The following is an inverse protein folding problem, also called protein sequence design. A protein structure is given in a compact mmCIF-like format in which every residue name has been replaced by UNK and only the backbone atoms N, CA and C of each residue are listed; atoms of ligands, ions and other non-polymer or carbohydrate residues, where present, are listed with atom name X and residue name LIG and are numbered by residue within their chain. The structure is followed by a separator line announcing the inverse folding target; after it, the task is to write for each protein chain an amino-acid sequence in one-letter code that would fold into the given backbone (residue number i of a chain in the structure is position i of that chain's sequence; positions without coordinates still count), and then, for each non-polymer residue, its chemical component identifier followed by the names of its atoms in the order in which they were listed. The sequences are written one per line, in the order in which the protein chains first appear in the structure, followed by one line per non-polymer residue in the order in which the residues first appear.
data_IF_345107262848
#
_entry.id   IF_345107262848
#
_cell.length_a   1.000
_cell.length_b   1.000
_cell.length_c   1.000
_cell.angle_alpha   90.00
_cell.angle_beta   90.00
_cell.angle_gamma   90.00
#
_symmetry.space_group_name_H-M   'P 1'
#
loop_
_entity.id
_entity.type
_entity.pdbx_description
1 polymer ?
#
# COMPACT_ATOMS: atom_id res chain seq x y z
N UNK A 1 -34.95 -30.51 3.54
CA UNK A 1 -35.38 -29.78 4.64
C UNK A 1 -34.88 -30.74 5.36
N UNK A 2 -33.87 -30.82 6.16
CA UNK A 2 -33.67 -31.08 7.48
C UNK A 2 -32.76 -30.43 8.57
N UNK A 3 -33.62 -29.19 9.57
CA UNK A 3 -33.54 -28.87 10.52
C UNK A 3 -31.97 -28.11 10.52
N UNK A 4 -31.48 -26.81 10.72
CA UNK A 4 -30.93 -25.83 11.11
C UNK A 4 -30.89 -26.50 12.88
N UNK A 5 -30.09 -27.01 13.83
CA UNK A 5 -29.95 -27.05 15.30
C UNK A 5 -28.71 -26.31 15.86
N UNK A 6 -28.55 -24.88 16.04
CA UNK A 6 -27.85 -24.23 16.80
C UNK A 6 -26.71 -25.34 17.77
N UNK A 7 -25.77 -25.40 17.29
CA UNK A 7 -24.89 -25.77 18.55
C UNK A 7 -23.72 -24.26 18.87
N UNK A 8 -24.53 -24.39 19.74
CA UNK A 8 -23.83 -23.81 21.09
C UNK A 8 -22.48 -22.29 20.85
N UNK A 9 -22.60 -21.09 21.35
CA UNK A 9 -21.81 -20.11 21.18
C UNK A 9 -20.72 -20.03 22.03
N UNK A 10 -20.03 -21.19 22.68
CA UNK A 10 -18.92 -21.12 23.66
C UNK A 10 -17.95 -21.45 22.87
N UNK A 11 -17.19 -21.91 22.00
CA UNK A 11 -15.51 -21.55 21.97
C UNK A 11 -15.14 -21.19 20.60
N UNK A 12 -15.96 -20.16 20.09
CA UNK A 12 -15.21 -18.61 19.18
C UNK A 12 -14.88 -18.00 20.14
N UNK A 13 -14.82 -17.48 21.68
CA UNK A 13 -14.76 -16.53 22.44
C UNK A 13 -13.21 -16.17 22.94
N UNK A 14 -12.71 -17.48 22.59
CA UNK A 14 -11.07 -17.31 23.36
C UNK A 14 -10.13 -16.77 22.17
N UNK A 15 -10.39 -16.61 21.27
CA UNK A 15 -9.70 -16.08 19.85
C UNK A 15 -10.38 -14.98 19.64
N UNK A 16 -11.33 -14.23 19.70
CA UNK A 16 -11.83 -12.87 19.69
C UNK A 16 -11.97 -11.99 20.69
N UNK A 17 -12.10 -12.52 21.87
CA UNK A 17 -12.10 -11.26 22.46
C UNK A 17 -11.08 -10.54 23.47
N UNK A 18 -9.81 -11.52 23.59
CA UNK A 18 -8.48 -10.72 24.49
C UNK A 18 -7.70 -9.72 24.06
N UNK A 19 -8.33 -8.58 23.33
CA UNK A 19 -7.99 -7.69 22.70
C UNK A 19 -8.02 -6.10 24.20
N UNK A 20 -8.64 -6.69 24.63
CA UNK A 20 -8.50 -5.83 26.19
C UNK A 20 -8.50 -6.81 27.50
N UNK A 21 -8.44 -6.49 28.28
CA UNK A 21 -8.69 -6.23 29.72
C UNK A 21 -7.51 -6.75 30.56
N UNK A 22 -6.59 -6.07 31.34
CA UNK A 22 -6.17 -5.63 32.52
C UNK A 22 -6.76 -6.51 33.91
N UNK A 23 -6.14 -7.56 34.15
CA UNK A 23 -6.71 -7.84 35.75
C UNK A 23 -5.40 -8.09 36.29
N UNK A 24 -4.95 -7.73 37.28
CA UNK A 24 -3.86 -8.53 38.15
C UNK A 24 -4.44 -10.06 38.84
N UNK A 25 -3.83 -11.02 39.08
CA UNK A 25 -3.48 -11.43 40.82
C UNK A 25 -2.30 -12.23 41.05
N UNK A 26 -1.65 -11.57 41.84
CA UNK A 26 -0.43 -12.17 42.60
C UNK A 26 -0.18 -13.50 42.64
N UNK A 27 0.64 -13.89 42.72
CA UNK A 27 1.19 -15.21 43.61
C UNK A 27 3.15 -15.69 43.50
N UNK A 28 3.72 -15.26 44.39
CA UNK A 28 4.81 -15.70 45.00
C UNK A 28 6.21 -16.29 44.10
N UNK A 29 7.07 -15.30 44.54
CA UNK A 29 8.37 -15.43 43.95
C UNK A 29 9.42 -16.34 44.65
N UNK A 30 9.56 -17.19 43.76
CA UNK A 30 10.58 -18.26 43.75
C UNK A 30 12.05 -17.91 43.13
N UNK A 31 13.30 -17.65 43.75
CA UNK A 31 13.98 -17.75 42.90
C UNK A 31 14.74 -18.33 42.27
N UNK A 32 13.79 -19.72 41.59
CA UNK A 32 14.00 -20.10 40.48
C UNK A 32 13.63 -19.52 38.85
N UNK A 33 12.10 -18.74 39.26
CA UNK A 33 11.66 -18.19 38.12
C UNK A 33 12.86 -16.44 37.74
N UNK A 34 12.79 -15.94 38.65
CA UNK A 34 13.65 -15.36 38.54
C UNK A 34 15.22 -15.39 37.40
N UNK A 35 15.52 -16.13 37.62
CA UNK A 35 16.95 -17.25 36.72
C UNK A 35 16.30 -17.57 36.09
N UNK A 36 14.79 -18.35 35.66
CA UNK A 36 14.70 -18.87 34.34
C UNK A 36 14.34 -17.31 33.67
N UNK A 37 14.04 -16.39 33.47
CA UNK A 37 13.39 -15.06 33.39
C UNK A 37 14.47 -14.15 32.66
N UNK A 38 15.71 -14.46 33.31
CA UNK A 38 16.73 -13.79 33.14
C UNK A 38 17.91 -14.57 32.01
N UNK A 39 17.63 -16.05 32.13
CA UNK A 39 18.62 -16.68 31.21
C UNK A 39 17.35 -17.05 29.78
N UNK A 40 16.21 -16.86 29.92
CA UNK A 40 15.25 -16.26 29.20
C UNK A 40 15.65 -15.32 27.95
N UNK A 41 16.15 -13.92 28.98
CA UNK A 41 15.95 -12.43 28.02
C UNK A 41 17.10 -12.55 27.57
N UNK A 42 18.28 -13.56 28.00
CA UNK A 42 19.46 -13.97 27.43
C UNK A 42 19.52 -14.57 26.11
N UNK A 43 18.70 -15.41 25.77
CA UNK A 43 18.31 -16.29 24.85
C UNK A 43 16.96 -15.44 23.55
N UNK A 44 16.14 -14.14 24.36
CA UNK A 44 15.84 -13.10 23.08
C UNK A 44 16.99 -12.19 23.27
N UNK A 45 17.70 -12.20 23.63
CA UNK A 45 18.92 -11.44 23.95
C UNK A 45 19.78 -11.27 22.33
N UNK A 46 19.90 -12.78 22.23
CA UNK A 46 20.77 -13.21 20.64
C UNK A 46 19.86 -13.16 19.43
N UNK A 47 18.14 -12.87 20.07
CA UNK A 47 17.56 -12.13 18.26
C UNK A 47 17.19 -11.16 17.92
N UNK A 48 17.91 -11.40 16.77
CA UNK A 48 17.70 -9.78 16.11
C UNK A 48 16.74 -9.69 15.33
N UNK A 49 15.30 -8.85 16.42
CA UNK A 49 14.45 -8.52 16.20
C UNK A 49 14.36 -7.09 16.04
N UNK A 50 15.51 -6.46 16.12
CA UNK A 50 15.16 -4.80 16.15
C UNK A 50 14.79 -4.15 17.29
N UNK A 51 13.85 -3.19 16.81
CA UNK A 51 13.26 -1.96 17.80
C UNK A 51 11.76 -2.61 18.57
N UNK A 52 11.60 -3.81 18.02
CA UNK A 52 10.47 -4.83 18.18
C UNK A 52 10.60 -5.60 19.06
N UNK A 53 12.13 -5.96 19.74
CA UNK A 53 12.66 -6.52 20.72
C UNK A 53 12.28 -6.46 22.23
N UNK A 54 12.22 -5.21 22.92
CA UNK A 54 11.30 -4.93 23.92
C UNK A 54 9.59 -5.51 23.61
N UNK A 55 9.18 -5.05 22.49
CA UNK A 55 7.28 -5.41 22.65
C UNK A 55 7.06 -7.00 22.75
N UNK A 56 8.27 -7.56 22.06
CA UNK A 56 8.39 -9.06 21.82
C UNK A 56 8.72 -9.96 23.25
N UNK A 57 9.72 -9.29 23.86
CA UNK A 57 10.45 -9.64 25.81
C UNK A 57 8.49 -9.51 26.13
N UNK A 58 8.52 -8.21 26.20
CA UNK A 58 6.91 -7.94 27.16
C UNK A 58 6.21 -9.29 27.18
N UNK A 59 6.03 -9.75 25.72
CA UNK A 59 4.62 -10.70 25.52
C UNK A 59 5.39 -11.89 25.67
N UNK A 60 6.58 -12.28 25.92
CA UNK A 60 7.03 -13.25 26.69
C UNK A 60 7.04 -13.61 28.04
N UNK A 61 7.71 -12.11 28.38
CA UNK A 61 7.48 -11.92 30.32
C UNK A 61 5.44 -11.96 30.78
N UNK A 62 4.94 -11.81 29.85
CA UNK A 62 3.48 -11.93 30.40
C UNK A 62 2.83 -13.37 30.32
N UNK A 63 3.35 -14.20 29.32
CA UNK A 63 3.47 -15.46 29.49
C UNK A 63 3.98 -16.37 30.44
N UNK A 64 5.03 -15.81 30.47
CA UNK A 64 6.19 -16.89 31.67
C UNK A 64 5.73 -17.06 32.98
N UNK A 65 5.13 -15.35 33.10
CA UNK A 65 4.70 -14.97 34.46
C UNK A 65 3.46 -15.46 34.80
N UNK A 66 2.71 -16.32 34.03
CA UNK A 66 1.70 -16.96 34.18
C UNK A 66 0.65 -16.18 34.14
N UNK A 67 0.23 -14.70 33.61
CA UNK A 67 -0.70 -13.64 33.45
C UNK A 67 -1.61 -14.00 32.29
N UNK A 68 -0.97 -14.88 31.52
CA UNK A 68 -1.36 -15.08 30.17
C UNK A 68 -1.60 -16.53 29.78
N UNK A 69 -2.40 -17.32 29.68
CA UNK A 69 -2.92 -18.81 29.57
C UNK A 69 -2.16 -18.86 27.48
N UNK A 70 -2.00 -17.84 26.64
CA UNK A 70 -1.14 -18.29 25.50
C UNK A 70 -0.22 -17.04 25.08
N UNK A 71 0.41 -17.56 23.76
CA UNK A 71 1.35 -16.79 23.56
C UNK A 71 1.31 -16.08 22.57
N UNK A 72 0.77 -14.67 22.69
CA UNK A 72 0.52 -13.72 21.03
C UNK A 72 1.55 -13.09 20.19
N UNK A 73 2.11 -13.85 19.54
CA UNK A 73 3.29 -13.18 18.81
C UNK A 73 2.71 -12.50 17.85
N UNK A 74 1.42 -12.31 16.88
CA UNK A 74 0.66 -11.89 16.30
C UNK A 74 1.16 -10.18 15.65
N UNK A 75 1.09 -9.75 14.50
CA UNK A 75 1.10 -8.86 14.06
C UNK A 75 2.63 -7.48 14.38
N UNK A 76 3.94 -8.58 14.50
CA UNK A 76 4.41 -8.19 14.99
C UNK A 76 5.97 -8.36 13.75
N UNK A 77 5.81 -8.64 12.73
CA UNK A 77 6.38 -8.57 11.28
C UNK A 77 7.21 -9.31 11.39
N UNK A 78 7.34 -10.50 12.32
CA UNK A 78 8.21 -11.71 12.46
C UNK A 78 8.62 -12.39 11.43
N UNK A 79 9.83 -12.15 11.05
CA UNK A 79 10.59 -12.77 9.84
C UNK A 79 11.03 -14.41 10.07
N UNK A 80 11.31 -14.35 11.27
CA UNK A 80 12.11 -15.63 11.98
C UNK A 80 11.54 -15.94 13.50
N UNK A 81 11.20 -16.89 14.35
CA UNK A 81 11.39 -17.38 15.64
C UNK A 81 12.70 -17.24 16.80
N UNK A 82 12.65 -16.95 17.74
CA UNK A 82 14.00 -17.23 18.99
C UNK A 82 14.01 -18.98 19.19
N UNK A 83 15.32 -19.44 19.60
CA UNK A 83 15.71 -20.39 20.23
C UNK A 83 14.87 -20.69 21.64
N UNK A 84 14.52 -19.31 21.81
CA UNK A 84 13.79 -19.12 23.51
C UNK A 84 13.09 -20.20 23.26
N UNK A 85 11.97 -20.32 22.02
CA UNK A 85 10.62 -21.46 22.10
C UNK A 85 11.37 -22.35 22.62
N UNK A 86 12.28 -22.96 22.19
CA UNK A 86 12.43 -24.25 23.16
C UNK A 86 13.09 -24.01 24.24
N UNK A 87 13.27 -23.26 25.04
CA UNK A 87 12.93 -23.03 26.53
C UNK A 87 11.48 -23.19 27.12
N UNK A 88 10.36 -23.08 26.15
CA UNK A 88 8.87 -23.10 26.77
C UNK A 88 8.08 -24.52 26.06
N UNK A 89 9.05 -26.09 26.44
CA UNK A 89 8.11 -26.87 25.87
C UNK A 89 6.76 -27.26 26.23
N UNK A 90 6.65 -26.84 27.04
CA UNK A 90 4.87 -26.41 27.55
C UNK A 90 4.07 -25.82 26.69
N UNK A 91 4.61 -25.28 26.21
CA UNK A 91 3.38 -24.35 25.02
C UNK A 91 2.73 -25.28 24.33
N UNK A 92 1.24 -24.41 24.98
CA UNK A 92 -0.36 -25.36 24.44
C UNK A 92 -1.03 -24.58 23.34
N UNK A 93 -0.53 -23.28 23.27
CA UNK A 93 -1.64 -22.27 22.33
C UNK A 93 -0.50 -20.84 21.91
N UNK A 94 -0.06 -21.11 20.55
CA UNK A 94 0.66 -20.10 19.59
C UNK A 94 -0.33 -18.90 18.78
N UNK A 95 -0.20 -17.73 18.87
CA UNK A 95 -0.51 -17.37 17.66
C UNK A 95 0.39 -16.15 17.04
N UNK A 96 0.80 -16.38 15.81
CA UNK A 96 1.78 -15.59 14.87
C UNK A 96 1.50 -15.43 13.71
N UNK A 97 -0.21 -15.08 13.66
CA UNK A 97 -0.68 -14.21 12.25
C UNK A 97 -0.25 -13.55 12.12
N UNK A 98 -0.36 -12.65 10.74
CA UNK A 98 0.01 -11.93 10.29
C UNK A 98 1.20 -10.96 10.42
N UNK A 99 2.20 -12.39 10.51
CA UNK A 99 3.48 -11.88 10.55
C UNK A 99 4.16 -12.33 9.16
N UNK A 100 5.82 -12.17 8.83
CA UNK A 100 6.47 -11.92 7.82
C UNK A 100 6.93 -13.39 7.68
N UNK A 101 6.68 -14.53 7.76
CA UNK A 101 7.31 -15.62 8.03
C UNK A 101 7.08 -16.33 6.27
N UNK A 102 8.30 -16.62 6.25
CA UNK A 102 8.22 -17.17 4.84
C UNK A 102 8.53 -19.07 4.67
N UNK A 103 9.19 -19.14 6.06
CA UNK A 103 9.42 -20.82 5.82
C UNK A 103 8.92 -21.12 7.58
N UNK A 104 8.27 -22.46 7.83
CA UNK A 104 7.69 -22.49 9.26
C UNK A 104 8.81 -22.59 10.43
N UNK A 105 9.04 -22.11 11.51
CA UNK A 105 9.72 -21.99 11.98
C UNK A 105 9.86 -23.86 12.98
N UNK A 106 11.37 -24.17 12.53
CA UNK A 106 11.53 -25.24 12.87
C UNK A 106 11.93 -25.29 14.55
N UNK A 107 12.01 -24.46 15.34
CA UNK A 107 11.68 -24.30 16.65
C UNK A 107 10.30 -25.03 17.36
N UNK A 108 9.59 -24.91 16.66
CA UNK A 108 8.28 -24.90 16.89
C UNK A 108 7.76 -26.64 16.94
N UNK A 109 8.50 -26.93 16.27
CA UNK A 109 8.61 -28.81 16.14
C UNK A 109 9.04 -29.07 17.39
N UNK A 110 9.83 -29.18 18.11
CA UNK A 110 9.74 -28.92 19.41
C UNK A 110 8.87 -28.80 20.70
N UNK A 111 7.90 -28.00 20.39
CA UNK A 111 7.05 -28.08 21.16
C UNK A 111 5.52 -28.78 21.23
N UNK A 112 5.59 -29.92 21.80
CA UNK A 112 5.27 -31.47 21.80
C UNK A 112 4.12 -31.04 22.30
N UNK A 113 3.97 -30.02 23.29
CA UNK A 113 2.42 -29.81 24.36
C UNK A 113 1.33 -28.70 23.19
N UNK A 114 1.99 -28.20 22.23
CA UNK A 114 0.88 -27.28 21.16
C UNK A 114 0.00 -28.19 20.66
N UNK A 115 -1.67 -27.62 21.44
CA UNK A 115 -2.79 -27.95 20.94
C UNK A 115 -3.16 -26.98 19.72
N UNK A 116 -3.25 -25.60 20.04
CA UNK A 116 -3.14 -25.01 18.86
C UNK A 116 -2.08 -23.95 18.25
N UNK A 117 -2.13 -23.93 16.85
CA UNK A 117 -0.96 -23.16 16.27
C UNK A 117 -2.16 -22.02 15.17
N UNK A 118 -1.53 -20.73 15.37
CA UNK A 118 -2.61 -20.11 14.54
C UNK A 118 -1.18 -19.28 13.46
N UNK A 119 -1.19 -19.52 11.97
CA UNK A 119 -0.11 -18.52 11.72
C UNK A 119 -0.97 -18.26 10.07
N UNK A 120 -2.15 -17.87 10.20
CA UNK A 120 -2.85 -17.32 9.34
C UNK A 120 -2.11 -16.32 8.49
N UNK A 121 -2.02 -15.83 7.30
CA UNK A 121 -1.93 -13.95 7.14
C UNK A 121 -0.25 -14.35 6.91
N UNK A 122 0.28 -14.95 6.77
CA UNK A 122 1.77 -14.87 6.79
C UNK A 122 2.29 -15.33 5.27
N UNK A 123 3.57 -15.68 4.72
CA UNK A 123 3.89 -15.75 3.74
C UNK A 123 4.93 -17.10 3.15
N UNK A 124 3.90 -18.24 3.89
CA UNK A 124 4.44 -19.87 3.96
C UNK A 124 3.81 -20.11 2.04
N UNK A 125 4.93 -20.59 1.46
CA UNK A 125 4.77 -21.42 0.10
C UNK A 125 4.74 -23.04 0.19
N UNK A 126 4.88 -23.38 1.30
CA UNK A 126 4.95 -24.97 1.34
C UNK A 126 5.03 -25.03 3.05
N UNK A 127 4.22 -26.56 3.53
CA UNK A 127 4.16 -27.27 5.20
C UNK A 127 5.33 -28.20 4.91
N UNK A 128 6.02 -28.11 6.00
CA UNK A 128 7.27 -29.16 6.14
C UNK A 128 6.29 -30.26 6.95
N UNK A 129 7.05 -31.92 6.50
CA UNK A 129 6.79 -32.71 6.87
C UNK A 129 7.22 -33.08 8.34
N UNK A 130 8.06 -32.30 8.92
CA UNK A 130 8.09 -31.90 10.72
C UNK A 130 6.86 -31.44 11.14
N UNK A 131 6.21 -30.81 10.52
CA UNK A 131 4.60 -30.19 11.46
C UNK A 131 4.18 -31.05 12.21
N UNK A 132 4.23 -32.85 11.28
CA UNK A 132 3.31 -33.92 12.05
C UNK A 132 3.76 -34.41 13.48
N UNK A 133 5.26 -33.87 13.61
CA UNK A 133 5.47 -34.05 15.38
C UNK A 133 4.67 -33.55 16.29
N UNK A 134 3.97 -31.89 16.04
CA UNK A 134 3.23 -31.68 16.90
C UNK A 134 2.30 -33.31 17.12
N UNK A 135 1.68 -33.75 17.81
CA UNK A 135 1.06 -35.05 18.50
C UNK A 135 -0.09 -34.25 18.87
N UNK A 136 -0.23 -33.58 19.81
CA UNK A 136 -1.28 -33.21 20.14
C UNK A 136 -1.86 -31.81 19.63
N UNK A 137 -1.33 -31.12 18.44
CA UNK A 137 -2.13 -30.62 17.57
C UNK A 137 -3.42 -30.63 17.45
N UNK A 138 -4.19 -29.61 18.00
CA UNK A 138 -5.96 -29.89 17.63
C UNK A 138 -6.50 -28.77 16.82
N UNK A 139 -5.87 -27.74 16.81
CA UNK A 139 -5.94 -26.44 15.36
C UNK A 139 -5.37 -26.35 14.98
N UNK A 140 -5.03 -26.19 13.59
CA UNK A 140 -3.67 -25.83 12.77
C UNK A 140 -4.71 -24.13 11.37
N UNK A 141 -4.52 -23.03 11.86
CA UNK A 141 -4.53 -22.43 11.12
C UNK A 141 -3.49 -22.15 10.06
N UNK A 142 -3.68 -21.63 9.10
CA UNK A 142 -2.71 -21.76 8.00
C UNK A 142 -3.22 -21.03 6.83
N UNK A 143 -4.09 -20.44 6.97
CA UNK A 143 -5.12 -19.56 6.42
C UNK A 143 -4.28 -18.12 5.82
N UNK A 144 -4.73 -18.14 4.28
CA UNK A 144 -4.31 -16.10 3.91
C UNK A 144 -2.30 -16.79 3.79
N UNK A 145 -1.91 -17.76 3.74
CA UNK A 145 -1.00 -17.80 3.03
C UNK A 145 -0.26 -18.60 1.48
N UNK A 146 0.08 -17.98 0.52
CA UNK A 146 0.54 -18.30 -0.66
C UNK A 146 1.08 -19.71 -0.99
N UNK A 147 0.24 -20.50 0.17
CA UNK A 147 0.87 -22.23 0.05
C UNK A 147 0.14 -22.89 -0.89
N UNK A 148 0.81 -23.75 -1.81
CA UNK A 148 0.15 -25.13 -2.65
C UNK A 148 -0.37 -26.25 -2.04
N UNK A 149 -1.67 -26.07 -2.03
CA UNK A 149 -2.62 -26.90 -1.32
C UNK A 149 -2.22 -28.60 -1.60
N UNK A 150 -1.85 -28.58 -2.88
CA UNK A 150 -1.27 -29.80 -2.95
C UNK A 150 0.06 -30.46 -3.05
N UNK A 151 0.65 -29.63 -2.26
CA UNK A 151 1.68 -30.15 -1.30
C UNK A 151 2.28 -30.01 -0.03
N UNK A 152 0.50 -30.02 0.48
CA UNK A 152 1.08 -30.78 1.71
C UNK A 152 1.79 -31.93 2.20
N UNK A 153 2.04 -31.80 3.24
CA UNK A 153 3.19 -33.25 3.83
C UNK A 153 1.88 -34.56 4.24
N UNK A 154 1.55 -35.20 3.88
CA UNK A 154 1.01 -36.91 4.49
C UNK A 154 1.14 -37.11 5.96
N UNK A 155 2.12 -35.86 6.76
CA UNK A 155 2.56 -36.01 8.14
C UNK A 155 1.61 -35.60 8.68
N UNK A 156 1.15 -34.35 8.05
CA UNK A 156 -0.67 -33.37 8.91
C UNK A 156 -1.63 -34.15 9.14
N UNK A 157 -2.06 -35.23 8.27
CA UNK A 157 -3.57 -35.84 8.04
C UNK A 157 -2.82 -37.52 9.27
N UNK A 158 -1.94 -37.13 9.99
CA UNK A 158 -1.29 -38.34 10.78
C UNK A 158 -1.65 -37.94 12.17
N UNK A 159 -1.71 -36.20 12.26
CA UNK A 159 -1.97 -35.83 13.76
C UNK A 159 -3.47 -36.06 13.94
N UNK A 160 -3.73 -36.43 15.46
CA UNK A 160 -5.06 -37.39 15.99
C UNK A 160 -5.72 -35.67 16.04
N UNK A 161 -7.26 -35.84 15.65
CA UNK A 161 -8.15 -34.83 15.93
C UNK A 161 -7.57 -33.63 15.43
N UNK A 162 -6.99 -33.30 14.53
CA UNK A 162 -6.57 -31.96 13.77
C UNK A 162 -7.75 -31.09 13.00
N UNK A 163 -8.13 -30.14 13.60
CA UNK A 163 -8.99 -29.52 12.69
C UNK A 163 -8.20 -28.17 11.92
N UNK A 164 -7.87 -28.43 10.53
CA UNK A 164 -7.48 -27.71 9.79
C UNK A 164 -8.22 -26.78 9.58
N UNK A 165 -7.46 -25.22 9.19
CA UNK A 165 -8.23 -24.01 8.58
C UNK A 165 -7.11 -24.07 7.42
N UNK A 166 -7.83 -24.29 6.06
CA UNK A 166 -6.93 -24.41 4.65
C UNK A 166 -7.66 -22.81 4.17
N UNK A 167 -8.48 -22.93 4.13
CA UNK A 167 -9.68 -21.51 3.63
C UNK A 167 -8.62 -20.68 3.80
N UNK A 168 -8.06 -20.38 2.35
CA UNK A 168 -7.99 -18.92 1.95
C UNK A 168 -9.56 -18.12 1.61
N UNK A 169 -10.01 -17.65 2.73
CA UNK A 169 -10.70 -17.38 3.45
C UNK A 169 -10.68 -16.25 2.14
N UNK A 170 -12.49 -16.37 1.45
CA UNK A 170 -12.71 -14.88 0.76
C UNK A 170 -13.48 -13.94 0.94
N UNK A 171 -12.98 -13.79 2.61
CA UNK A 171 -13.36 -13.14 3.41
C UNK A 171 -12.34 -12.52 4.54
N UNK A 172 -11.38 -13.01 4.24
CA UNK A 172 -9.85 -12.54 5.23
C UNK A 172 -9.71 -11.41 5.36
N UNK A 173 -10.15 -10.53 6.39
CA UNK A 173 -9.92 -8.95 6.93
C UNK A 173 -8.91 -9.25 7.71
N UNK A 174 -7.36 -8.69 6.75
CA UNK A 174 -6.34 -8.83 7.74
C UNK A 174 -6.34 -7.78 9.32
N UNK A 175 -5.70 -8.68 10.05
CA UNK A 175 -6.29 -7.80 11.69
C UNK A 175 -5.34 -6.71 11.68
N UNK A 176 -4.36 -6.33 10.70
CA UNK A 176 -3.96 -5.29 10.63
C UNK A 176 -4.75 -3.99 9.94
N UNK A 177 -5.56 -4.33 9.45
CA UNK A 177 -6.93 -3.36 8.96
C UNK A 177 -7.42 -3.06 10.01
N UNK A 178 -7.64 -3.83 10.72
CA UNK A 178 -8.47 -3.66 12.21
C UNK A 178 -7.35 -2.52 13.11
N UNK A 179 -6.22 -2.97 13.04
CA UNK A 179 -5.62 -2.46 14.09
C UNK A 179 -4.99 -0.90 13.46
N UNK A 180 -5.33 -0.87 12.10
CA UNK A 180 -5.19 0.83 11.61
C UNK A 180 -6.32 1.40 11.48
N UNK A 181 -7.25 0.77 10.53
CA UNK A 181 -8.80 0.90 10.75
C UNK A 181 -9.97 -0.18 10.95
N UNK A 182 -10.72 0.06 12.32
CA UNK A 182 -11.30 -0.78 12.42
C UNK A 182 -13.01 -1.05 11.54
N UNK A 183 -12.94 0.60 11.06
CA UNK A 183 -14.34 0.86 10.17
C UNK A 183 -13.81 0.30 8.63
N UNK A 184 -12.96 0.35 8.45
CA UNK A 184 -12.12 -0.40 7.03
C UNK A 184 -12.56 -2.16 7.41
N UNK A 185 -12.13 -2.29 8.30
CA UNK A 185 -11.95 -3.48 8.27
C UNK A 185 -13.32 -4.24 8.30
N UNK A 186 -14.22 -3.63 8.99
CA UNK A 186 -15.54 -4.30 8.99
C UNK A 186 -15.80 -4.16 6.99
N UNK A 187 -15.96 -3.04 6.50
CA UNK A 187 -16.14 -2.86 4.99
C UNK A 187 -15.50 -3.75 4.21
N UNK A 188 -14.49 -4.60 4.52
CA UNK A 188 -13.08 -5.40 3.27
C UNK A 188 -14.39 -6.23 2.77
N UNK A 189 -14.84 -7.14 3.32
CA UNK A 189 -15.47 -7.82 2.72
C UNK A 189 -16.64 -7.34 1.32
N UNK A 190 -16.66 -6.45 1.78
CA UNK A 190 -17.54 -5.41 -0.03
C UNK A 190 -16.44 -5.26 -0.83
N UNK A 191 -15.34 -4.80 -0.47
CA UNK A 191 -14.31 -4.15 -1.09
C UNK A 191 -13.30 -5.40 -1.75
N UNK A 192 -13.13 -5.96 -1.20
CA UNK A 192 -12.91 -7.48 -1.76
C UNK A 192 -13.51 -8.03 -3.04
N UNK A 193 -14.34 -7.97 -3.55
CA UNK A 193 -15.03 -8.28 -4.75
C UNK A 193 -14.85 -7.40 -5.71
N UNK A 194 -13.88 -6.25 -5.37
CA UNK A 194 -13.57 -4.89 -6.31
C UNK A 194 -12.60 -5.39 -7.22
N UNK A 195 -11.86 -4.86 -8.36
CA UNK A 195 -11.12 -5.53 -9.29
C UNK A 195 -9.81 -4.99 -8.52
N UNK A 196 -8.68 -5.79 -8.29
CA UNK A 196 -7.03 -5.37 -8.00
C UNK A 196 -7.52 -5.15 -5.93
N UNK A 197 -7.87 -5.76 -5.48
CA UNK A 197 -8.12 -5.56 -4.07
C UNK A 197 -7.38 -6.65 -3.34
N UNK A 198 -7.06 -7.71 -4.00
CA UNK A 198 -6.23 -8.53 -4.05
C UNK A 198 -4.52 -8.12 -3.65
N UNK A 199 -3.98 -7.14 -4.55
CA UNK A 199 -3.03 -6.54 -5.20
C UNK A 199 -2.82 -5.72 -3.51
N UNK A 200 -4.44 -4.65 -3.89
CA UNK A 200 -3.74 -4.12 -2.21
C UNK A 200 -4.05 -4.47 -0.96
N UNK A 201 -4.56 -5.53 -0.61
CA UNK A 201 -4.23 -6.54 0.34
C UNK A 201 -2.72 -6.69 0.52
N UNK A 202 -2.32 -7.63 -0.71
CA UNK A 202 -0.76 -7.68 -0.54
C UNK A 202 0.02 -6.76 0.17
N UNK A 203 -0.08 -5.49 -0.80
CA UNK A 203 0.68 -4.18 -1.02
C UNK A 203 0.75 -4.12 0.17
N UNK A 204 -0.44 -3.79 0.99
CA UNK A 204 -1.02 -3.37 2.34
C UNK A 204 -0.01 -4.11 3.44
N UNK A 205 -0.03 -5.20 3.57
CA UNK A 205 0.91 -6.25 4.24
C UNK A 205 2.10 -6.22 4.14
N UNK A 206 2.60 -5.62 2.96
CA UNK A 206 3.99 -5.46 3.14
C UNK A 206 4.24 -4.23 3.83
N UNK A 207 3.82 -3.12 3.20
CA UNK A 207 3.80 -2.04 3.48
C UNK A 207 3.84 -1.73 5.28
N UNK A 208 2.83 -2.52 6.01
CA UNK A 208 2.38 -2.30 7.24
C UNK A 208 3.32 -3.37 7.79
N UNK A 209 4.38 -3.79 7.20
CA UNK A 209 5.45 -4.86 7.50
C UNK A 209 6.77 -4.01 7.77
N UNK A 210 7.04 -3.48 6.97
CA UNK A 210 8.50 -2.53 7.00
C UNK A 210 8.26 -1.21 7.67
N UNK A 211 7.04 -0.92 8.00
CA UNK A 211 6.63 0.51 8.74
C UNK A 211 7.13 -0.12 10.53
N UNK A 212 7.33 -1.66 10.69
CA UNK A 212 7.74 -2.19 11.87
C UNK A 212 9.43 -2.08 12.09
N UNK A 213 10.03 -2.13 10.88
CA UNK A 213 11.19 -1.80 10.80
C UNK A 213 12.01 -1.29 11.40
N UNK A 214 13.63 -1.38 12.34
CA UNK A 214 14.04 -0.24 13.11
C UNK A 214 14.19 1.19 12.09
N UNK A 215 14.79 1.24 10.74
CA UNK A 215 15.09 2.23 9.96
C UNK A 215 13.71 2.68 10.08
N UNK A 216 12.48 2.72 9.95
CA UNK A 216 10.98 3.40 10.54
C UNK A 216 10.79 3.52 11.27
N UNK A 217 11.92 3.38 12.70
CA UNK A 217 11.19 4.08 13.88
C UNK A 217 10.69 4.95 14.31
N UNK A 218 11.69 5.92 13.95
CA UNK A 218 10.99 8.02 13.54
C UNK A 218 10.08 8.11 13.18
N UNK A 219 9.61 7.51 11.86
CA UNK A 219 8.39 8.12 10.62
C UNK A 219 7.65 7.06 11.10
N UNK A 220 7.67 6.12 12.05
CA UNK A 220 5.67 5.15 12.26
C UNK A 220 5.09 5.96 12.60
N UNK A 221 5.09 6.64 13.64
CA UNK A 221 3.94 7.32 13.91
C UNK A 221 3.26 8.33 12.21
N UNK A 222 3.96 8.85 11.72
CA UNK A 222 3.49 10.09 10.87
C UNK A 222 2.77 8.87 9.61
N UNK A 223 3.96 7.84 8.97
CA UNK A 223 3.01 6.97 8.38
C UNK A 223 2.01 6.03 8.84
N UNK A 224 1.97 5.58 10.35
CA UNK A 224 0.82 4.97 10.75
C UNK A 224 -0.66 5.59 10.66
N UNK A 225 -0.56 6.89 10.91
CA UNK A 225 -1.83 8.24 10.65
C UNK A 225 -1.98 8.11 8.96
N UNK A 226 -1.14 8.38 8.43
CA UNK A 226 -1.14 8.23 6.80
C UNK A 226 -2.13 7.13 6.28
N UNK A 227 -1.66 5.53 6.74
CA UNK A 227 -2.02 4.39 6.08
C UNK A 227 -3.87 4.56 6.51
N UNK A 228 -3.68 4.90 8.23
CA UNK A 228 -5.26 5.14 8.55
C UNK A 228 -6.38 6.10 7.52
N UNK A 229 -5.20 7.17 7.47
CA UNK A 229 -6.03 8.20 6.76
C UNK A 229 -6.42 7.99 5.37
N UNK A 230 -5.67 6.77 4.54
CA UNK A 230 -5.99 6.32 3.05
C UNK A 230 -7.18 4.94 2.99
N UNK A 231 -6.72 4.62 4.30
CA UNK A 231 -7.76 3.46 4.63
C UNK A 231 -9.38 3.61 4.55
N UNK A 232 -9.64 5.29 5.31
CA UNK A 232 -10.61 5.81 5.58
C UNK A 232 -11.18 6.54 4.76
N UNK A 233 -10.16 7.06 3.70
CA UNK A 233 -10.88 8.13 2.26
C UNK A 233 -11.03 7.08 1.42
N UNK A 234 -10.83 5.33 1.45
CA UNK A 234 -11.22 4.73 0.67
C UNK A 234 -12.58 3.97 0.94
N UNK A 235 -13.02 4.27 2.24
CA UNK A 235 -14.30 4.14 2.56
C UNK A 235 -15.00 5.28 2.26
N UNK A 236 -15.09 6.04 1.81
CA UNK A 236 -15.94 6.75 1.05
C UNK A 236 -16.10 7.23 -0.33
N UNK A 237 -14.80 7.34 -0.89
CA UNK A 237 -14.89 7.31 -2.24
C UNK A 237 -14.16 6.18 -3.15
N UNK A 238 -15.41 5.84 -4.19
CA UNK A 238 -15.11 4.73 -4.67
C UNK A 238 -14.22 4.17 -5.68
N UNK A 239 -14.46 5.58 -6.49
CA UNK A 239 -13.30 5.75 -7.41
C UNK A 239 -11.96 6.33 -6.97
N UNK A 240 -11.77 6.70 -5.85
CA UNK A 240 -10.14 6.76 -4.85
C UNK A 240 -9.82 5.47 -5.11
N UNK A 241 -10.78 4.72 -4.13
CA UNK A 241 -10.27 2.96 -3.73
C UNK A 241 -10.14 2.08 -4.89
N UNK A 242 -10.55 3.03 -6.18
CA UNK A 242 -10.56 1.62 -7.61
C UNK A 242 -9.01 2.72 -7.62
N UNK A 243 -8.79 3.48 -7.91
CA UNK A 243 -7.41 4.18 -8.21
C UNK A 243 -6.27 3.70 -7.33
N UNK A 244 -6.69 3.75 -6.01
CA UNK A 244 -5.73 2.91 -5.38
C UNK A 244 -5.13 1.35 -5.58
N UNK A 245 -6.38 0.60 -6.26
CA UNK A 245 -6.12 -0.81 -5.96
C UNK A 245 -5.19 -0.58 -7.22
N UNK A 246 -5.54 0.36 -8.55
CA UNK A 246 -4.74 -0.04 -9.51
C UNK A 246 -3.34 0.34 -9.26
N UNK A 247 -3.01 1.48 -8.50
CA UNK A 247 -1.81 1.98 -8.02
C UNK A 247 -0.76 0.73 -7.36
N UNK A 248 -1.07 0.07 -6.61
CA UNK A 248 -0.96 -1.09 -5.55
C UNK A 248 -0.89 -2.72 -6.27
N UNK A 249 -1.58 -2.41 -7.84
CA UNK A 249 -1.14 -3.66 -9.06
C UNK A 249 0.11 -3.40 -9.72
N UNK A 250 0.58 -2.23 -9.71
CA UNK A 250 1.87 -1.55 -11.00
C UNK A 250 2.77 -1.90 -9.92
N UNK A 251 2.85 -1.86 -8.46
CA UNK A 251 3.74 -1.70 -7.48
C UNK A 251 4.28 -2.51 -6.96
N UNK A 252 3.53 -3.73 -6.81
CA UNK A 252 3.85 -5.42 -6.28
C UNK A 252 4.64 -6.00 -7.40
N UNK A 253 4.30 -5.95 -9.08
CA UNK A 253 4.81 -6.47 -10.11
C UNK A 253 5.98 -6.04 -10.23
N UNK A 254 7.22 -5.21 -9.67
CA UNK A 254 8.38 -4.90 -9.96
C UNK A 254 9.28 -4.81 -8.91
N UNK A 255 9.36 -4.12 -8.10
CA UNK A 255 10.03 -3.95 -6.78
C UNK A 255 9.45 -4.22 -5.42
N UNK A 256 10.11 -4.59 -4.06
CA UNK A 256 9.90 -4.10 -2.83
C UNK A 256 10.22 -2.32 -2.25
N UNK A 257 11.25 -1.45 -3.38
CA UNK A 257 11.25 -0.23 -3.16
C UNK A 257 9.83 0.60 -4.03
N UNK A 258 9.27 -0.13 -4.68
CA UNK A 258 8.14 0.66 -5.49
C UNK A 258 7.20 0.82 -5.00
N UNK A 259 6.86 -0.16 -3.65
CA UNK A 259 6.18 -0.37 -2.58
C UNK A 259 5.74 1.08 -2.00
N UNK A 260 7.04 1.85 -1.35
CA UNK A 260 7.35 2.83 -0.76
C UNK A 260 6.87 4.05 -1.72
N UNK A 261 7.46 4.08 -3.28
CA UNK A 261 7.16 4.82 -4.27
C UNK A 261 5.64 5.28 -4.14
N UNK A 262 4.74 4.09 -4.20
CA UNK A 262 3.71 3.90 -4.47
C UNK A 262 2.70 5.04 -3.37
N UNK A 263 3.20 4.94 -2.08
CA UNK A 263 2.58 5.90 -1.64
C UNK A 263 2.45 7.24 -1.75
N UNK A 264 3.06 7.62 -2.33
CA UNK A 264 3.12 9.39 -2.86
C UNK A 264 2.14 9.34 -3.56
N UNK A 265 2.40 8.48 -5.00
CA UNK A 265 1.38 8.24 -5.85
C UNK A 265 -0.30 8.13 -6.01
N UNK A 266 -0.47 7.57 -3.99
CA UNK A 266 -1.46 6.96 -3.78
C UNK A 266 -1.49 8.80 -3.45
N UNK A 267 -1.19 9.67 -2.84
CA UNK A 267 -0.74 11.02 -2.08
C UNK A 267 -1.64 11.73 -3.24
N UNK A 268 -0.89 11.55 -4.40
CA UNK A 268 -0.92 12.41 -5.60
C UNK A 268 -2.47 12.24 -6.03
N UNK A 269 -3.40 10.45 -6.47
CA UNK A 269 -4.44 10.51 -6.44
C UNK A 269 -5.21 11.18 -5.31
N UNK A 270 -5.17 11.23 -4.09
CA UNK A 270 -5.62 12.12 -3.10
C UNK A 270 -6.20 13.14 -3.65
N UNK A 271 -4.97 13.53 -3.91
CA UNK A 271 -5.24 15.66 -4.12
C UNK A 271 -5.88 15.46 -5.38
N UNK A 272 -6.07 14.90 -6.50
CA UNK A 272 -6.78 15.03 -7.83
C UNK A 272 -8.29 14.47 -7.73
N UNK A 273 -8.60 13.30 -6.27
CA UNK A 273 -9.84 13.32 -5.75
C UNK A 273 -10.66 14.53 -5.02
N UNK A 274 -9.68 15.32 -3.93
CA UNK A 274 -10.20 16.15 -3.22
C UNK A 274 -10.50 17.65 -4.32
N UNK A 275 -9.54 17.80 -5.20
CA UNK A 275 -10.02 18.73 -6.51
C UNK A 275 -11.03 18.56 -6.97
N UNK A 276 -11.11 17.22 -7.61
CA UNK A 276 -12.32 16.74 -8.28
C UNK A 276 -13.87 17.05 -7.88
N UNK A 277 -13.50 16.65 -6.05
CA UNK A 277 -15.08 16.74 -5.20
C UNK A 277 -15.65 19.12 -5.15
N UNK A 278 -14.69 19.27 -5.65
CA UNK A 278 -14.85 20.95 -5.54
C UNK A 278 -15.38 21.42 -4.31
N UNK A 279 -14.71 20.95 -2.94
CA UNK A 279 -15.33 21.87 -2.09
C UNK A 279 -13.80 22.42 -1.69
N UNK A 280 -12.53 22.39 -2.35
CA UNK A 280 -11.33 22.93 -1.43
C UNK A 280 -11.32 25.03 -2.33
N UNK A 281 -11.13 25.54 -1.76
CA UNK A 281 -10.65 27.06 -1.93
C UNK A 281 -9.39 27.08 -3.09
N UNK A 282 -9.82 28.25 -3.90
CA UNK A 282 -8.48 28.47 -4.58
C UNK A 282 -7.17 28.06 -4.81
N UNK A 283 -6.91 28.53 -3.18
CA UNK A 283 -5.84 28.77 -2.47
C UNK A 283 -5.24 27.34 -2.29
N UNK A 284 -6.37 26.38 -2.08
CA UNK A 284 -5.42 24.98 -1.84
C UNK A 284 -5.53 24.20 -2.88
N UNK A 285 -6.58 24.44 -3.95
CA UNK A 285 -6.10 24.01 -5.37
C UNK A 285 -5.07 24.14 -5.91
N UNK A 286 -4.24 25.57 -5.81
CA UNK A 286 -3.01 25.58 -6.23
C UNK A 286 -2.15 24.99 -5.33
N UNK A 287 -2.11 25.26 -3.65
CA UNK A 287 -1.58 24.07 -3.20
C UNK A 287 -1.00 22.75 -3.83
N UNK A 288 -2.29 22.20 -3.86
CA UNK A 288 -2.09 20.58 -4.05
C UNK A 288 -1.79 20.52 -5.60
N UNK A 289 -2.07 20.59 -6.23
CA UNK A 289 -1.14 21.22 -7.88
C UNK A 289 0.25 21.75 -7.61
N UNK A 290 0.61 22.37 -6.98
CA UNK A 290 1.65 22.84 -6.96
C UNK A 290 2.74 22.05 -6.41
N UNK A 291 2.42 21.17 -5.12
CA UNK A 291 2.65 19.99 -4.81
C UNK A 291 2.65 18.26 -5.42
N UNK A 292 2.09 18.29 -6.26
CA UNK A 292 1.77 17.33 -7.27
C UNK A 292 2.92 17.53 -8.71
N UNK A 293 2.84 18.89 -9.11
CA UNK A 293 3.61 19.33 -9.93
C UNK A 293 5.27 19.36 -9.58
N UNK A 294 5.74 19.89 -8.60
CA UNK A 294 7.15 19.40 -8.13
C UNK A 294 7.20 17.57 -7.61
N UNK A 295 6.77 17.28 -7.36
CA UNK A 295 7.16 15.65 -7.72
C UNK A 295 6.66 15.22 -8.83
N UNK A 296 6.23 15.38 -9.72
CA UNK A 296 6.79 14.96 -11.22
C UNK A 296 7.75 15.35 -11.75
N UNK A 297 8.35 16.87 -11.84
CA UNK A 297 9.70 17.49 -12.43
C UNK A 297 10.74 16.53 -11.31
N UNK A 298 10.37 16.53 -10.34
CA UNK A 298 11.46 15.68 -9.06
C UNK A 298 12.27 14.32 -9.84
N UNK A 299 10.80 13.55 -10.57
CA UNK A 299 10.79 11.99 -11.10
C UNK A 299 11.24 12.23 -12.31
N UNK A 300 11.07 13.39 -13.35
CA UNK A 300 11.69 13.36 -14.71
C UNK A 300 12.83 14.11 -14.45
N UNK A 301 13.52 14.43 -13.72
CA UNK A 301 15.01 15.07 -13.28
C UNK A 301 15.70 13.58 -13.18
N UNK A 302 15.09 13.35 -12.20
CA UNK A 302 15.98 11.87 -11.56
C UNK A 302 16.09 10.89 -12.54
N UNK A 303 14.91 10.67 -13.77
CA UNK A 303 15.04 9.92 -14.48
C UNK A 303 15.91 10.24 -15.58
N UNK A 304 16.20 11.15 -16.01
CA UNK A 304 16.79 12.03 -16.90
C UNK A 304 18.41 11.66 -16.74
N UNK A 305 18.61 12.27 -15.21
CA UNK A 305 20.32 12.19 -14.72
C UNK A 305 20.37 10.95 -14.76
N UNK A 306 19.19 9.74 -14.68
CA UNK A 306 19.89 8.21 -14.49
C UNK A 306 20.63 8.45 -16.03
N UNK A 307 19.84 8.55 -16.95
CA UNK A 307 20.35 7.76 -18.68
C UNK A 307 21.28 8.35 -18.91
N UNK A 308 21.26 9.89 -18.63
CA UNK A 308 22.67 10.70 -18.72
C UNK A 308 23.98 9.77 -18.38
N UNK A 309 23.80 9.13 -17.19
CA UNK A 309 25.31 8.44 -16.56
C UNK A 309 25.02 6.70 -17.54
N UNK A 310 24.10 6.36 -17.45
CA UNK A 310 24.45 5.04 -18.35
C UNK A 310 24.62 5.25 -19.41
N UNK A 311 24.11 6.59 -20.49
CA UNK A 311 25.12 6.88 -21.29
C UNK A 311 26.45 6.91 -21.66
N UNK A 312 26.70 7.59 -20.34
CA UNK A 312 28.33 7.84 -19.76
C UNK A 312 29.06 6.80 -20.19
N UNK A 313 28.10 5.56 -19.16
CA UNK A 313 29.22 4.57 -18.65
C UNK A 313 28.91 3.18 -19.85
N UNK A 314 28.95 3.31 -21.04
CA UNK A 314 28.61 2.66 -22.27
C UNK A 314 27.34 1.83 -21.95
N UNK A 315 26.40 2.43 -21.97
CA UNK A 315 24.73 1.97 -22.19
C UNK A 315 24.20 0.49 -21.33
N UNK A 316 24.24 0.80 -19.81
CA UNK A 316 24.23 -0.66 -19.05
C UNK A 316 22.56 -0.12 -19.36
N UNK A 317 21.76 -1.18 -18.98
CA UNK A 317 20.26 -1.25 -18.62
C UNK A 317 20.11 -0.69 -17.19
N UNK A 318 19.28 0.58 -17.30
CA UNK A 318 19.04 1.04 -15.68
C UNK A 318 17.88 -0.36 -15.29
N UNK A 319 18.09 -0.89 -14.11
CA UNK A 319 17.35 -1.62 -12.76
C UNK A 319 16.26 -0.46 -12.52
N UNK A 320 15.15 -1.15 -12.36
CA UNK A 320 14.03 -0.36 -11.68
C UNK A 320 14.50 -0.20 -10.56
N UNK A 321 15.34 -0.68 -9.50
CA UNK A 321 15.42 -0.73 -8.06
C UNK A 321 16.26 0.73 -8.27
N UNK A 322 17.43 0.99 -9.31
CA UNK A 322 17.89 2.09 -9.38
C UNK A 322 17.24 3.31 -9.92
N UNK A 323 16.18 3.29 -10.51
CA UNK A 323 15.39 4.17 -10.85
C UNK A 323 14.52 4.85 -9.87
N UNK A 324 14.15 4.02 -9.30
CA UNK A 324 13.40 4.45 -8.10
C UNK A 324 13.63 4.87 -6.58
N UNK A 325 15.46 4.53 -6.37
CA UNK A 325 16.36 5.04 -5.56
C UNK A 325 16.80 6.26 -5.59
N UNK A 326 16.87 6.73 -6.96
CA UNK A 326 17.36 7.76 -7.18
C UNK A 326 16.31 8.80 -6.97
N UNK A 327 14.69 8.24 -7.44
CA UNK A 327 14.28 9.21 -7.51
C UNK A 327 13.66 9.65 -6.31
N UNK A 328 13.92 8.92 -4.93
CA UNK A 328 13.89 8.76 -3.96
C UNK A 328 14.98 9.51 -3.13
N UNK A 329 15.99 9.67 -3.59
CA UNK A 329 17.29 10.59 -3.40
C UNK A 329 16.73 11.67 -3.42
N UNK A 330 16.40 12.11 -4.66
CA UNK A 330 16.01 13.33 -5.70
C UNK A 330 14.60 14.05 -4.64
N UNK A 331 13.79 13.44 -4.54
CA UNK A 331 12.46 14.06 -2.96
C UNK A 331 13.03 14.08 -1.78
N UNK A 332 13.78 13.30 -1.12
CA UNK A 332 14.01 12.96 0.32
C UNK A 332 14.89 14.48 0.21
N UNK A 333 16.17 15.02 -0.34
CA UNK A 333 16.98 15.82 -0.46
C UNK A 333 16.61 17.33 -1.00
N UNK A 334 14.82 17.05 -1.41
CA UNK A 334 14.65 18.42 -2.09
C UNK A 334 13.61 18.85 -0.57
N UNK A 335 13.34 18.30 -0.22
CA UNK A 335 12.05 18.69 0.93
C UNK A 335 11.92 19.65 1.32
N UNK A 336 13.28 20.73 1.73
CA UNK A 336 13.32 22.22 2.29
C UNK A 336 12.91 23.46 1.00
N UNK A 337 12.86 22.81 0.26
CA UNK A 337 12.97 23.95 -1.04
C UNK A 337 11.42 23.31 -1.74
N UNK A 338 10.97 22.33 -1.91
CA UNK A 338 9.60 22.13 -2.21
C UNK A 338 8.66 21.42 -1.60
N UNK A 339 7.34 22.33 -1.12
CA UNK A 339 6.07 21.41 -0.85
C UNK A 339 5.93 20.04 -1.52
N UNK A 340 5.86 18.97 -0.43
CA UNK A 340 5.60 17.69 -1.61
C UNK A 340 3.90 17.09 -0.88
N UNK A 341 3.74 16.56 -1.74
CA UNK A 341 2.66 15.23 -1.32
C UNK A 341 2.58 14.87 -0.01
N UNK A 342 3.23 14.00 0.27
CA UNK A 342 3.74 13.49 1.49
C UNK A 342 5.08 14.35 2.58
N UNK A 343 5.18 14.33 3.42
CA UNK A 343 6.10 15.07 4.21
C UNK A 343 7.26 14.31 3.88
N UNK A 344 8.36 14.52 3.56
CA UNK A 344 9.62 13.80 3.01
C UNK A 344 10.88 14.02 4.09
N UNK A 345 10.72 15.38 5.02
CA UNK A 345 11.64 15.13 6.11
C UNK A 345 11.15 13.66 6.86
N UNK A 346 10.40 12.73 6.81
CA UNK A 346 10.06 11.98 7.79
C UNK A 346 10.14 10.58 6.50
N UNK A 347 11.17 10.26 5.71
CA UNK A 347 11.50 9.57 4.80
C UNK A 347 12.71 9.00 4.51
N UNK A 348 12.79 7.53 5.06
CA UNK A 348 14.24 6.54 5.07
C UNK A 348 14.02 5.58 4.05
N UNK A 349 15.20 5.83 3.30
CA UNK A 349 15.91 4.83 2.35
C UNK A 349 16.24 3.55 2.41
N UNK A 350 15.62 2.14 1.75
CA UNK A 350 16.02 1.58 2.00
C UNK A 350 17.17 0.68 1.45
N UNK A 351 17.98 1.09 0.18
CA UNK A 351 18.68 1.14 -0.59
C UNK A 351 19.75 2.50 -0.99
N UNK A 352 19.78 3.45 0.14
CA UNK A 352 21.11 4.64 -0.45
C UNK A 352 22.27 4.16 -0.78
N UNK A 353 22.63 2.68 -0.93
CA UNK A 353 23.85 2.32 -1.46
C UNK A 353 23.52 2.12 -3.20
N UNK A 354 22.21 1.89 -3.70
CA UNK A 354 22.42 2.06 -5.28
C UNK A 354 22.36 3.14 -5.87
N UNK A 355 21.19 3.64 -5.12
CA UNK A 355 21.56 5.23 -6.13
C UNK A 355 22.65 5.51 -6.52
N UNK A 356 22.82 6.29 -7.77
CA UNK A 356 24.13 7.25 -8.17
C UNK A 356 23.73 8.75 -8.17
N UNK A 357 22.76 9.26 -7.28
CA UNK A 357 22.62 10.48 -7.65
C UNK A 357 23.81 11.03 -7.22
N UNK A 358 24.78 12.30 -7.23
CA UNK A 358 25.15 12.67 -6.58
C UNK A 358 24.60 14.20 -5.56
N UNK A 359 24.90 14.36 -4.55
CA UNK A 359 24.61 16.39 -4.23
C UNK A 359 24.53 17.25 -4.89
N UNK A 360 25.50 17.19 -6.02
CA UNK A 360 25.56 18.32 -7.17
C UNK A 360 24.51 18.07 -7.99
N UNK A 361 24.28 17.14 -8.42
CA UNK A 361 23.24 16.82 -9.39
C UNK A 361 21.83 17.16 -9.17
N UNK A 362 21.68 16.72 -7.17
CA UNK A 362 20.15 16.75 -7.07
C UNK A 362 20.24 18.33 -6.57
N UNK A 363 21.44 18.96 -6.32
CA UNK A 363 21.43 20.68 -6.58
C UNK A 363 20.81 21.24 -7.33
N UNK A 364 21.59 21.05 -9.11
CA UNK A 364 21.53 21.56 -10.07
C UNK A 364 19.74 21.37 -10.62
N UNK A 365 19.29 20.06 -9.76
CA UNK A 365 18.06 19.52 -10.58
C UNK A 365 16.79 20.72 -9.77
N UNK A 366 17.36 20.66 -8.43
CA UNK A 366 16.20 21.53 -7.71
C UNK A 366 16.41 23.50 -8.24
N UNK A 367 17.54 23.25 -8.43
CA UNK A 367 17.72 25.10 -8.79
C UNK A 367 16.95 25.07 -10.41
N UNK A 368 17.23 24.21 -11.03
CA UNK A 368 16.86 24.22 -12.89
C UNK A 368 15.22 24.34 -12.30
N UNK A 369 14.63 23.36 -11.80
CA UNK A 369 13.05 23.39 -11.48
C UNK A 369 12.72 25.12 -10.59
N UNK A 370 13.45 25.80 -9.65
CA UNK A 370 13.28 26.63 -9.52
C UNK A 370 13.10 27.47 -10.43
N UNK A 371 14.37 27.83 -11.31
CA UNK A 371 14.67 28.91 -12.30
C UNK A 371 13.22 28.95 -13.33
N UNK A 372 12.98 27.41 -13.68
CA UNK A 372 11.62 27.29 -14.29
C UNK A 372 10.20 27.54 -14.03
N UNK A 373 10.49 27.74 -12.90
CA UNK A 373 9.17 28.46 -11.99
C UNK A 373 8.90 29.97 -11.53
N UNK A 374 10.37 30.71 -11.75
CA UNK A 374 10.19 32.20 -11.50
C UNK A 374 10.20 32.63 -12.75
N UNK A 375 10.25 32.11 -13.69
CA UNK A 375 9.94 32.84 -15.12
C UNK A 375 8.33 32.83 -15.48
N UNK A 376 7.83 31.55 -15.27
CA UNK A 376 6.24 31.89 -15.44
C UNK A 376 5.52 30.68 -14.44
N UNK A 377 5.34 31.01 -13.33
CA UNK A 377 4.92 29.89 -12.42
C UNK A 377 3.06 29.59 -12.87
N UNK A 378 2.25 29.94 -13.21
CA UNK A 378 0.68 30.15 -13.65
C UNK A 378 0.72 29.62 -14.71
N UNK A 379 1.81 29.85 -16.03
CA UNK A 379 1.54 28.92 -17.27
C UNK A 379 1.98 27.68 -17.46
N UNK A 380 3.03 27.64 -16.18
CA UNK A 380 3.77 25.76 -16.32
C UNK A 380 2.50 25.06 -15.74
N UNK A 381 1.81 25.22 -14.39
CA UNK A 381 0.85 23.85 -13.73
C UNK A 381 -0.52 24.31 -14.49
N UNK A 382 -1.07 25.44 -15.32
CA UNK A 382 -1.58 25.38 -16.39
C UNK A 382 -0.99 23.91 -17.31
N UNK A 383 -0.60 24.18 -18.00
CA UNK A 383 0.34 23.11 -19.06
C UNK A 383 0.08 21.79 -17.90
N UNK A 384 0.98 21.51 -16.86
CA UNK A 384 1.08 20.30 -16.66
C UNK A 384 -0.40 19.73 -16.17
N UNK A 385 -1.64 20.35 -15.81
CA UNK A 385 -2.51 19.97 -15.27
C UNK A 385 -4.36 19.97 -16.46
N UNK A 386 -4.01 20.91 -17.57
CA UNK A 386 -4.52 21.37 -18.51
C UNK A 386 -5.21 19.78 -19.21
N UNK A 387 -4.23 18.93 -19.21
CA UNK A 387 -5.02 17.29 -20.01
C UNK A 387 -5.28 16.36 -18.85
N UNK A 388 -5.24 16.53 -17.64
CA UNK A 388 -5.47 15.26 -16.55
C UNK A 388 -7.09 15.11 -16.34
N UNK A 389 -7.23 13.99 -15.81
CA UNK A 389 -8.19 13.35 -16.21
C UNK A 389 -8.84 14.53 -15.11
N UNK A 390 -8.75 14.11 -13.83
CA UNK A 390 -9.30 15.11 -12.48
C UNK A 390 -9.61 16.30 -13.36
N UNK A 391 -8.59 16.90 -13.57
CA UNK A 391 -9.20 18.53 -13.59
C UNK A 391 -10.71 19.07 -14.66
N UNK A 392 -10.79 17.95 -15.90
CA UNK A 392 -11.86 17.86 -16.34
C UNK A 392 -12.85 17.65 -16.05
N UNK A 393 -13.14 16.94 -14.70
CA UNK A 393 -14.43 16.37 -13.61
C UNK A 393 -14.05 17.86 -13.17
N UNK A 394 -13.57 18.52 -12.35
CA UNK A 394 -13.63 19.31 -11.53
C UNK A 394 -14.42 20.49 -12.57
N UNK A 395 -13.52 20.85 -14.02
CA UNK A 395 -14.23 21.74 -14.74
C UNK A 395 -15.53 21.89 -15.38
N UNK A 396 -15.99 21.02 -15.48
CA UNK A 396 -16.68 20.21 -16.32
C UNK A 396 -18.32 20.89 -15.57
N UNK A 397 -18.41 20.37 -14.52
CA UNK A 397 -19.96 20.53 -13.89
C UNK A 397 -20.06 21.99 -13.74
N UNK A 398 -18.84 22.89 -13.74
CA UNK A 398 -18.91 24.39 -13.58
C UNK A 398 -19.67 25.12 -15.18
N UNK A 399 -18.82 24.39 -16.49
CA UNK A 399 -18.93 25.31 -17.18
C UNK A 399 -19.67 23.85 -18.51
N UNK A 400 -20.25 23.34 -17.91
CA UNK A 400 -21.78 22.22 -18.44
C UNK A 400 -22.36 22.99 -19.86
N UNK A 401 -22.98 23.86 -19.39
CA UNK A 401 -23.71 24.08 -20.57
C UNK A 401 -23.08 24.77 -22.25
N UNK A 402 -21.73 25.64 -21.30
CA UNK A 402 -20.71 25.74 -22.44
C UNK A 402 -20.19 24.86 -23.45
N UNK A 403 -19.27 23.78 -22.37
CA UNK A 403 -19.10 22.63 -22.83
C UNK A 403 -19.96 22.15 -23.86
N UNK A 404 -20.89 21.63 -23.57
CA UNK A 404 -21.71 20.74 -24.54
C UNK A 404 -22.52 22.09 -25.27
N UNK A 405 -22.44 22.93 -25.49
CA UNK A 405 -22.96 24.11 -26.55
C UNK A 405 -21.80 23.53 -27.69
N UNK A 406 -20.61 23.73 -27.03
CA UNK A 406 -19.66 23.90 -28.49
C UNK A 406 -19.81 23.04 -29.00
N UNK A 407 -19.47 21.68 -28.46
CA UNK A 407 -19.63 19.95 -28.81
C UNK A 407 -20.41 20.12 -29.26
N UNK A 408 -21.76 20.12 -29.40
CA UNK A 408 -22.71 19.81 -30.21
C UNK A 408 -22.59 19.78 -31.58
N UNK A 409 -22.22 20.41 -31.86
CA UNK A 409 -21.55 20.35 -33.51
C UNK A 409 -21.04 19.27 -33.98
N UNK A 410 -19.94 18.94 -33.34
CA UNK A 410 -19.61 17.79 -33.96
C UNK A 410 -20.44 16.24 -34.18
N UNK A 411 -21.14 16.33 -32.66
CA UNK A 411 -22.48 14.96 -32.54
C UNK A 411 -23.48 15.40 -33.53
N UNK A 412 -23.96 16.86 -34.49
CA UNK A 412 -24.64 17.04 -35.23
C UNK A 412 -23.89 16.13 -36.41
N UNK A 413 -22.19 16.84 -36.94
CA UNK A 413 -21.88 16.04 -37.76
C UNK A 413 -22.19 14.67 -38.13
N UNK A 414 -21.49 13.67 -36.67
CA UNK A 414 -21.74 12.39 -36.77
C UNK A 414 -22.73 11.99 -37.21
N UNK A 415 -24.02 12.35 -36.87
CA UNK A 415 -25.42 11.86 -37.27
C UNK A 415 -25.70 11.97 -38.84
N UNK A 416 -25.37 13.33 -39.46
CA UNK A 416 -25.27 13.95 -40.95
C UNK A 416 -24.12 12.65 -41.81
N UNK A 417 -23.35 12.29 -41.28
CA UNK A 417 -22.19 10.91 -41.64
C UNK A 417 -23.09 10.14 -41.86
N UNK A 418 -23.50 9.08 -40.29
CA UNK A 418 -24.23 8.25 -40.33
C UNK A 418 -25.61 8.25 -41.13
N UNK A 419 -26.05 9.49 -41.64
CA UNK A 419 -27.29 9.32 -42.13
C UNK A 419 -26.58 8.93 -43.80
N UNK A 420 -25.76 9.42 -44.13
CA UNK A 420 -25.04 9.12 -45.20
C UNK A 420 -24.22 8.08 -45.19
N UNK A 421 -24.04 7.16 -44.20
CA UNK A 421 -23.25 5.82 -44.77
C UNK A 421 -23.40 5.30 -45.90
N UNK A 422 -24.26 5.01 -46.90
CA UNK A 422 -24.83 4.10 -48.11
C UNK A 422 -24.43 5.23 -48.58
N UNK A 423 -23.64 6.36 -49.04
CA UNK A 423 -23.48 7.08 -50.10
C UNK A 423 -22.10 6.99 -50.12
N UNK A 424 -20.87 6.74 -49.38
CA UNK A 424 -19.24 6.70 -49.23
C UNK A 424 -19.16 4.86 -48.98
N UNK A 425 -17.94 4.60 -49.48
CA UNK A 425 -17.09 3.41 -49.15
C UNK A 425 -16.22 3.48 -47.68
N UNK A 426 -15.94 2.07 -47.47
CA UNK A 426 -15.76 1.98 -45.68
C UNK A 426 -14.67 3.00 -45.58
N UNK A 427 -13.66 3.02 -46.48
CA UNK A 427 -12.12 3.69 -45.73
C UNK A 427 -12.64 5.25 -45.86
N UNK A 428 -13.52 5.76 -46.76
CA UNK A 428 -13.78 7.29 -46.78
C UNK A 428 -14.60 7.54 -45.68
N UNK A 429 -15.84 6.66 -45.17
CA UNK A 429 -16.06 6.96 -43.85
C UNK A 429 -15.22 6.83 -42.82
N UNK A 430 -14.72 6.04 -42.82
CA UNK A 430 -13.57 5.76 -41.29
C UNK A 430 -12.93 7.22 -41.32
N UNK A 431 -11.97 7.39 -42.44
CA UNK A 431 -11.58 8.60 -42.17
C UNK A 431 -12.28 9.82 -42.29
N UNK A 432 -13.53 10.04 -42.53
CA UNK A 432 -14.25 11.26 -41.88
C UNK A 432 -14.38 11.40 -40.50
N UNK A 433 -15.08 10.04 -39.98
CA UNK A 433 -15.55 9.63 -38.78
C UNK A 433 -14.04 10.23 -37.44
N UNK A 434 -13.01 9.55 -38.28
CA UNK A 434 -11.25 9.86 -37.69
C UNK A 434 -11.31 10.99 -37.39
N UNK A 435 -11.50 12.17 -38.69
CA UNK A 435 -11.18 13.55 -38.82
C UNK A 435 -12.28 14.51 -37.66
N UNK A 436 -13.35 14.09 -37.77
CA UNK A 436 -14.21 14.49 -36.92
C UNK A 436 -14.20 14.31 -35.53
N UNK A 437 -13.52 13.40 -34.99
CA UNK A 437 -12.98 12.67 -33.66
C UNK A 437 -12.15 13.74 -33.21
N UNK A 438 -11.16 13.57 -33.96
CA UNK A 438 -10.01 14.33 -34.08
C UNK A 438 -10.31 16.03 -33.28
N UNK A 439 -11.30 16.75 -34.78
CA UNK A 439 -11.34 17.71 -34.56
C UNK A 439 -12.25 17.94 -33.41
N UNK A 440 -12.94 17.42 -32.66
CA UNK A 440 -13.86 17.28 -31.95
C UNK A 440 -12.93 17.60 -30.25
N UNK A 441 -11.92 16.71 -30.27
CA UNK A 441 -10.65 16.13 -29.45
C UNK A 441 -10.22 17.51 -28.91
N UNK A 442 -9.36 17.97 -30.35
CA UNK A 442 -8.96 19.25 -30.24
C UNK A 442 -9.88 20.58 -29.90
N UNK A 443 -11.33 20.63 -30.07
CA UNK A 443 -11.76 21.78 -29.92
C UNK A 443 -12.10 21.51 -28.49
N UNK A 444 -12.25 20.47 -27.81
CA UNK A 444 -12.42 20.15 -26.40
C UNK A 444 -11.57 20.42 -25.53
N UNK A 445 -10.05 19.98 -25.68
CA UNK A 445 -8.71 20.22 -25.19
C UNK A 445 -8.56 21.76 -25.57
N UNK A 446 -8.88 22.90 -26.39
CA UNK A 446 -9.03 24.30 -26.44
C UNK A 446 -10.11 24.32 -25.07
N UNK A 447 -11.11 24.03 -24.84
CA UNK A 447 -12.11 24.40 -24.33
C UNK A 447 -11.48 24.49 -22.88
N UNK A 448 -10.55 23.12 -22.56
CA UNK A 448 -10.10 23.09 -21.02
C UNK A 448 -9.13 23.93 -20.89
N UNK A 449 -8.10 24.31 -21.95
CA UNK A 449 -7.49 25.41 -21.48
C UNK A 449 -7.46 26.77 -21.89
N UNK A 450 -8.47 26.80 -22.31
CA UNK A 450 -9.27 28.54 -21.83
C UNK A 450 -9.80 28.79 -20.64
N UNK A 451 -10.34 27.51 -20.30
CA UNK A 451 -11.11 27.80 -18.90
C UNK A 451 -9.85 27.43 -17.76
N UNK A 452 -9.21 26.76 -17.98
CA UNK A 452 -8.16 26.54 -16.55
C UNK A 452 -7.45 28.05 -16.71
N UNK A 453 -7.17 28.62 -17.99
CA UNK A 453 -6.31 30.08 -17.60
C UNK A 453 -7.19 30.76 -17.14
N UNK A 454 -8.66 31.37 -17.46
CA UNK A 454 -9.35 32.22 -16.77
C UNK A 454 -10.30 31.58 -15.44
N UNK A 455 -9.20 30.36 -14.74
CA UNK A 455 -9.30 30.02 -12.97
C UNK A 455 -8.33 30.24 -12.77
N UNK A 456 -6.92 30.62 -13.35
CA UNK A 456 -5.67 30.88 -12.73
C UNK A 456 -5.79 32.66 -12.89
N UNK A 457 -6.46 33.29 -13.77
CA UNK A 457 -6.15 35.03 -13.67
C UNK A 457 -5.14 34.79 -15.10
N UNK A 458 -4.75 33.70 -15.84
CA UNK A 458 -3.40 34.27 -16.88
C UNK A 458 -4.24 34.62 -18.02
N UNK A 459 -3.87 35.44 -18.40
CA UNK A 459 -3.57 36.11 -19.77
C UNK A 459 -2.81 35.08 -21.04
N UNK A 460 -3.52 33.87 -21.12
CA UNK A 460 -2.45 33.38 -22.77
C UNK A 460 -2.50 34.39 -23.86
N UNK A 461 -1.56 35.06 -23.65
CA UNK A 461 -1.32 35.91 -25.29
C UNK A 461 -1.85 35.43 -26.47
N UNK A 462 -1.17 33.88 -26.50
CA UNK A 462 -0.72 33.13 -28.20
C UNK A 462 -1.43 32.35 -28.15
N UNK A 463 -2.89 31.79 -27.75
CA UNK A 463 -3.48 30.20 -28.12
C UNK A 463 -4.72 30.45 -28.12
N UNK A 464 -5.16 31.43 -27.66
CA UNK A 464 -7.18 31.57 -27.29
C UNK A 464 -7.45 31.97 -28.81
N UNK A 465 -6.50 32.94 -29.58
CA UNK A 465 -7.08 33.58 -30.56
C UNK A 465 -7.05 32.48 -31.89
N UNK A 466 -6.35 32.04 -31.74
CA UNK A 466 -5.89 30.87 -32.89
C UNK A 466 -6.90 29.06 -33.31
N UNK A 467 -7.55 28.84 -31.66
CA UNK A 467 -8.46 27.77 -31.82
C UNK A 467 -9.60 28.59 -32.15
#
# INVERSE_FOLDING_TARGET
MVSVRSLNHNTLDRLVDVIDTSASSTLNTDNSESLNLQNFREALASWDVGSLKQQVIKRFEDYLSGNIDYLNLSLLGLKTLPDAILRIPQLEIISLSDNCLKAFPKVLASCRCLEVLNLAGNYFKWIPDYLGNLEHLTRLDISDNPLDCDQLPQSLWEIPKLKLNLQQEKHYVPARFKAFSPEFAQKWSLFEKENGSGFFKTWFLIVSSILWTDRMQQQRPYFSQRLKFWLNSMIKHRRLRQRYFECTEESISTCHDRILFSMFEMECKYLEEEISQGTLSKAEIYSSIERMYHFHCLQEKALQYLNLIHIQNGHKETTEEESIETVLDFISSSHNTFSMPVDTQQIVMFYPSVSKATEQSIQEAVKSIEDEKEKNKPKILIDYIQEKPFWRIFLYPKNKDFIDHQLAVFDQRMELLDARRNECNDDEYINSVNNITEERRRTESAIYIMLTSQFFDVTLKDNVSQI
#
